data_IF_009937347888
#
_entry.id   IF_009937347888
#
_cell.length_a   1.000
_cell.length_b   1.000
_cell.length_c   1.000
_cell.angle_alpha   90.00
_cell.angle_beta   90.00
_cell.angle_gamma   90.00
#
_symmetry.space_group_name_H-M   'P 1'
#
loop_
_entity.id
_entity.type
_entity.pdbx_description
1 polymer ?
#
# COMPACT_ATOMS: atom_id res chain seq x y z
N UNK A 1 9.94 28.06 53.42
CA UNK A 1 10.74 28.35 54.46
C UNK A 1 12.03 27.11 53.02
N UNK A 2 12.94 28.13 53.32
CA UNK A 2 14.03 27.80 54.23
C UNK A 2 15.42 27.13 53.57
N UNK A 3 16.18 27.14 53.13
CA UNK A 3 17.38 28.11 53.13
C UNK A 3 18.57 27.36 52.52
N UNK A 4 19.20 28.21 51.62
CA UNK A 4 20.32 28.63 51.86
C UNK A 4 21.75 27.71 51.95
N UNK A 5 22.84 27.83 51.50
CA UNK A 5 23.82 29.13 50.95
C UNK A 5 25.02 27.88 51.04
N UNK A 6 25.85 28.61 50.43
CA UNK A 6 27.37 28.86 50.24
C UNK A 6 28.33 27.92 50.21
N UNK A 7 29.33 28.22 49.05
CA UNK A 7 30.32 28.95 48.74
C UNK A 7 31.63 28.50 49.08
N UNK A 8 32.52 28.87 48.27
CA UNK A 8 34.20 28.37 48.54
C UNK A 8 34.73 28.37 47.18
N UNK A 9 35.21 30.21 47.46
CA UNK A 9 36.14 30.51 46.50
C UNK A 9 37.86 29.99 46.89
N UNK A 10 38.83 29.43 46.14
CA UNK A 10 40.15 29.98 46.27
C UNK A 10 41.08 28.99 45.32
N UNK A 11 41.28 29.58 44.19
CA UNK A 11 42.53 30.63 44.22
C UNK A 11 44.52 29.82 43.94
N UNK A 12 44.88 30.13 42.98
CA UNK A 12 46.07 30.01 42.74
C UNK A 12 47.10 28.74 43.01
N UNK A 13 48.37 28.82 42.12
CA UNK A 13 48.96 29.62 41.14
C UNK A 13 49.86 28.31 40.36
N UNK A 14 49.93 29.00 39.12
CA UNK A 14 51.47 29.46 38.15
C UNK A 14 52.68 28.45 38.77
N UNK A 15 52.57 28.21 37.19
CA UNK A 15 54.21 27.90 36.56
C UNK A 15 54.39 27.42 35.81
N UNK A 16 54.27 27.77 34.73
CA UNK A 16 55.41 28.07 33.28
C UNK A 16 56.16 26.96 33.08
N UNK A 17 56.40 26.32 31.81
CA UNK A 17 57.79 25.72 31.78
C UNK A 17 57.00 26.04 30.18
N UNK A 18 57.74 26.94 29.31
CA UNK A 18 58.03 26.82 27.42
C UNK A 18 58.79 25.19 27.54
N UNK A 19 58.39 24.85 26.57
CA UNK A 19 58.84 23.96 25.42
C UNK A 19 58.16 24.14 23.82
N UNK A 20 58.70 25.24 23.18
CA UNK A 20 58.38 25.18 21.91
C UNK A 20 58.99 23.35 21.36
N UNK A 21 58.03 22.84 20.08
CA UNK A 21 58.12 22.03 19.43
C UNK A 21 56.79 21.76 18.78
N UNK A 22 57.72 21.85 17.25
CA UNK A 22 57.00 21.51 15.82
C UNK A 22 55.74 21.64 15.53
N UNK A 23 55.42 22.33 14.92
CA UNK A 23 54.34 22.76 13.62
C UNK A 23 54.70 21.47 12.95
N UNK A 24 53.35 20.19 13.20
CA UNK A 24 53.24 19.33 12.49
C UNK A 24 51.96 19.70 11.73
N UNK A 25 52.22 20.20 10.49
CA UNK A 25 50.77 20.81 9.75
C UNK A 25 50.17 19.38 9.11
N UNK A 26 48.97 18.67 10.38
CA UNK A 26 47.92 18.16 9.52
C UNK A 26 47.52 18.43 8.41
N UNK A 27 47.69 18.40 7.50
CA UNK A 27 46.92 18.72 5.98
C UNK A 27 45.50 17.58 6.27
N UNK A 28 44.77 17.83 7.00
CA UNK A 28 42.59 17.29 6.98
C UNK A 28 43.10 17.46 5.28
N UNK A 29 43.32 17.29 4.43
CA UNK A 29 42.62 17.07 2.93
C UNK A 29 41.44 16.50 3.42
N UNK A 30 40.38 17.22 3.20
CA UNK A 30 38.94 17.11 3.28
C UNK A 30 39.24 16.48 2.15
N UNK A 31 38.57 15.18 2.02
CA UNK A 31 38.41 14.19 1.09
C UNK A 31 37.04 14.61 0.49
N UNK A 32 37.28 15.17 -0.95
CA UNK A 32 36.52 15.41 -2.05
C UNK A 32 35.36 14.12 -1.99
N UNK A 33 34.12 14.38 -1.59
CA UNK A 33 33.35 13.18 -1.92
C UNK A 33 33.59 12.79 -2.95
N UNK A 34 34.11 11.26 -3.11
CA UNK A 34 34.33 10.07 -4.22
C UNK A 34 32.60 10.25 -4.88
N UNK A 35 32.35 10.84 -5.78
CA UNK A 35 31.01 10.63 -6.65
C UNK A 35 31.50 9.22 -6.81
N UNK A 36 30.59 8.20 -6.28
CA UNK A 36 30.49 6.88 -6.11
C UNK A 36 29.62 7.12 -7.90
N UNK A 37 30.16 6.94 -8.37
CA UNK A 37 29.73 6.83 -10.02
C UNK A 37 29.89 4.95 -10.62
N UNK A 38 29.67 4.44 -9.18
CA UNK A 38 29.37 3.08 -9.57
C UNK A 38 28.04 2.86 -9.55
N UNK A 39 27.69 1.29 -10.40
CA UNK A 39 26.20 1.09 -10.62
C UNK A 39 25.27 1.55 -10.28
N UNK A 40 23.97 2.11 -10.45
CA UNK A 40 23.09 2.39 -9.38
C UNK A 40 21.85 1.46 -10.09
N UNK A 41 20.86 1.14 -9.45
CA UNK A 41 19.27 0.74 -10.09
C UNK A 41 18.17 1.71 -10.15
N UNK A 42 17.93 1.77 -11.20
CA UNK A 42 16.59 2.70 -11.73
C UNK A 42 15.52 1.69 -12.23
N UNK A 43 14.23 1.56 -11.64
CA UNK A 43 13.97 3.30 -10.85
C UNK A 43 13.96 2.74 -9.46
N UNK A 44 14.11 3.72 -8.75
CA UNK A 44 14.16 3.41 -7.13
C UNK A 44 13.50 3.42 -6.75
N UNK A 45 11.65 3.41 -7.32
CA UNK A 45 10.82 3.23 -6.34
C UNK A 45 9.64 2.64 -7.55
N UNK A 46 9.09 1.43 -6.75
CA UNK A 46 7.66 1.15 -7.49
C UNK A 46 6.29 1.41 -7.18
N UNK A 47 5.83 1.25 -8.35
CA UNK A 47 3.92 1.72 -8.43
C UNK A 47 3.52 1.14 -7.67
N UNK A 48 2.48 1.21 -6.85
CA UNK A 48 1.47 0.10 -6.24
C UNK A 48 0.23 -0.27 -8.15
N UNK A 49 -0.06 -1.84 -7.70
CA UNK A 49 -0.56 -2.68 -8.81
C UNK A 49 -2.29 -2.96 -7.78
N UNK A 50 -2.60 -3.79 -8.70
CA UNK A 50 -4.04 -4.24 -8.21
C UNK A 50 -4.12 -5.64 -8.83
N UNK A 51 -4.91 -6.60 -8.03
CA UNK A 51 -4.89 -7.97 -8.56
C UNK A 51 -5.80 -7.75 -10.33
N UNK A 52 -4.64 -8.68 -11.04
CA UNK A 52 -5.15 -8.79 -12.42
C UNK A 52 -4.66 -7.33 -13.58
N UNK A 53 -4.15 -6.79 -12.70
CA UNK A 53 -3.62 -5.49 -13.00
C UNK A 53 -1.78 -5.62 -13.90
N UNK A 54 -2.10 -5.02 -15.33
CA UNK A 54 -0.87 -5.61 -15.52
C UNK A 54 0.38 -4.57 -15.27
N UNK A 55 1.06 -5.33 -14.71
CA UNK A 55 2.34 -4.73 -15.03
C UNK A 55 3.59 -4.82 -15.93
N UNK A 56 4.47 -4.02 -15.91
CA UNK A 56 5.74 -3.33 -16.56
C UNK A 56 6.57 -2.03 -16.10
N UNK A 57 7.57 -2.63 -15.87
CA UNK A 57 8.56 -2.04 -14.98
C UNK A 57 9.71 -2.60 -16.01
N UNK A 58 10.94 -1.90 -16.50
CA UNK A 58 11.81 -2.02 -16.80
C UNK A 58 13.12 -1.55 -16.30
N UNK A 59 13.60 -2.18 -15.12
CA UNK A 59 14.90 -1.72 -14.49
C UNK A 59 16.37 -1.38 -15.57
N UNK A 60 17.07 -0.31 -15.01
CA UNK A 60 17.81 0.17 -15.70
C UNK A 60 19.37 0.46 -15.04
N UNK A 61 20.63 0.12 -15.25
CA UNK A 61 21.48 0.28 -14.59
C UNK A 61 21.98 1.52 -15.36
N UNK A 62 22.82 2.72 -14.04
CA UNK A 62 23.03 4.00 -14.65
C UNK A 62 23.96 3.85 -14.02
N UNK A 63 25.01 4.78 -14.44
CA UNK A 63 26.74 5.06 -13.35
C UNK A 63 27.66 4.22 -14.81
N UNK A 64 29.09 4.11 -14.29
CA UNK A 64 30.09 3.65 -14.88
C UNK A 64 30.28 2.06 -14.66
N UNK A 65 29.63 1.43 -15.76
CA UNK A 65 29.66 0.07 -15.69
C UNK A 65 30.11 -0.69 -17.15
N UNK A 66 30.08 -1.87 -17.59
CA UNK A 66 30.57 -2.85 -18.70
C UNK A 66 29.44 -3.00 -19.05
N UNK A 67 28.39 -2.37 -20.19
CA UNK A 67 27.37 -3.35 -20.93
C UNK A 67 27.41 -4.38 -20.68
N UNK A 68 25.86 -4.59 -20.23
CA UNK A 68 25.47 -6.79 -20.19
C UNK A 68 24.79 -6.40 -18.66
N UNK A 69 24.22 -6.21 -18.77
CA UNK A 69 23.90 -6.62 -16.95
C UNK A 69 22.68 -7.69 -16.78
N UNK A 70 23.36 -8.49 -15.68
CA UNK A 70 22.11 -9.34 -15.58
C UNK A 70 21.48 -9.10 -14.32
N UNK A 71 20.27 -9.14 -13.97
CA UNK A 71 19.33 -9.05 -13.03
C UNK A 71 18.47 -10.43 -12.48
N UNK A 72 18.48 -10.35 -11.19
CA UNK A 72 17.68 -11.45 -10.43
C UNK A 72 16.90 -10.64 -9.15
N UNK A 73 16.15 -11.59 -8.85
CA UNK A 73 15.77 -11.48 -6.93
C UNK A 73 16.68 -12.02 -6.25
N UNK A 74 17.30 -11.33 -5.77
CA UNK A 74 18.62 -11.93 -4.52
C UNK A 74 17.66 -12.46 -3.57
N UNK A 75 16.57 -12.14 -3.02
CA UNK A 75 16.23 -12.47 -1.65
C UNK A 75 14.57 -11.44 -1.66
N UNK A 76 13.27 -12.24 -0.40
CA UNK A 76 12.08 -11.95 -0.66
C UNK A 76 11.02 -12.42 -1.38
N UNK A 77 10.16 -12.11 -1.65
CA UNK A 77 8.95 -12.62 -2.45
C UNK A 77 8.67 -11.25 -3.74
N UNK A 78 8.23 -12.06 -4.59
CA UNK A 78 7.64 -11.10 -5.86
C UNK A 78 6.17 -11.23 -5.46
N UNK A 79 5.12 -9.98 -5.63
CA UNK A 79 4.02 -10.73 -6.40
C UNK A 79 3.55 -11.53 -6.79
N UNK A 80 2.60 -12.63 -6.41
CA UNK A 80 2.61 -13.93 -7.50
C UNK A 80 2.17 -13.30 -8.71
N UNK A 81 2.37 -13.76 -9.52
CA UNK A 81 2.18 -13.91 -10.98
C UNK A 81 2.76 -12.44 -11.42
N UNK A 82 3.91 -11.81 -11.05
CA UNK A 82 5.09 -11.07 -11.60
C UNK A 82 6.04 -11.33 -11.28
N UNK A 83 7.01 -11.39 -12.20
CA UNK A 83 8.51 -12.10 -12.49
C UNK A 83 9.24 -11.52 -13.08
N UNK A 84 10.64 -11.14 -12.38
CA UNK A 84 11.81 -10.40 -13.05
C UNK A 84 12.79 -11.36 -14.29
N UNK A 85 12.55 -10.50 -15.24
CA UNK A 85 13.20 -11.35 -16.29
C UNK A 85 14.69 -10.97 -16.18
N UNK A 86 16.07 -11.74 -16.67
CA UNK A 86 17.07 -11.54 -16.95
C UNK A 86 17.75 -9.63 -17.28
N UNK A 87 17.09 -9.62 -18.42
CA UNK A 87 17.47 -8.42 -19.01
C UNK A 87 17.23 -6.95 -18.09
N UNK A 88 16.46 -7.42 -17.08
CA UNK A 88 15.73 -5.86 -15.92
C UNK A 88 13.94 -5.64 -16.31
N UNK A 89 13.57 -6.80 -17.13
CA UNK A 89 12.03 -6.41 -17.16
C UNK A 89 11.18 -7.23 -16.07
N UNK A 90 10.78 -6.64 -15.39
CA UNK A 90 9.77 -6.71 -14.05
C UNK A 90 8.37 -6.52 -15.06
N UNK A 91 7.82 -7.89 -15.09
CA UNK A 91 6.43 -7.41 -15.97
C UNK A 91 5.39 -9.21 -15.03
N UNK A 92 4.09 -8.75 -15.50
CA UNK A 92 3.47 -10.30 -15.29
C UNK A 92 1.88 -9.51 -14.69
N UNK A 93 0.93 -10.00 -14.41
CA UNK A 93 -0.21 -9.30 -13.51
C UNK A 93 -0.65 -10.06 -12.14
N UNK A 94 -0.81 -9.36 -11.26
CA UNK A 94 -0.94 -9.65 -9.78
C UNK A 94 -1.91 -10.66 -9.53
N UNK A 95 -1.77 -11.70 -8.92
CA UNK A 95 -2.56 -12.42 -8.60
C UNK A 95 -3.55 -12.56 -7.87
N UNK A 96 -3.50 -11.77 -6.31
CA UNK A 96 -3.71 -11.34 -5.08
C UNK A 96 -3.47 -9.82 -4.28
N UNK A 97 -3.57 -8.96 -3.81
CA UNK A 97 -3.68 -8.34 -3.09
C UNK A 97 -2.54 -8.40 -1.92
N UNK A 98 -1.81 -7.60 -1.45
CA UNK A 98 -0.87 -7.75 -0.40
C UNK A 98 0.41 -6.80 -0.37
N UNK A 99 1.27 -6.42 0.52
CA UNK A 99 2.41 -6.13 0.60
C UNK A 99 3.65 -7.09 0.39
N UNK A 100 4.22 -7.15 -0.95
CA UNK A 100 5.65 -7.55 -0.86
C UNK A 100 6.61 -7.16 -0.94
N UNK A 101 7.52 -7.55 -0.29
CA UNK A 101 9.14 -7.07 -0.52
C UNK A 101 10.35 -7.67 -0.98
N UNK A 102 11.22 -7.19 -1.64
CA UNK A 102 12.32 -8.28 -2.51
C UNK A 102 13.46 -7.45 -2.55
N UNK A 103 14.74 -8.28 -2.63
CA UNK A 103 16.18 -7.40 -2.86
C UNK A 103 16.27 -7.67 -4.27
N UNK A 104 16.31 -7.02 -5.67
CA UNK A 104 16.84 -6.83 -6.80
C UNK A 104 18.39 -6.54 -6.56
N UNK A 105 19.23 -7.80 -7.38
CA UNK A 105 20.61 -7.97 -7.40
C UNK A 105 20.63 -7.98 -8.58
N UNK A 106 22.09 -6.65 -9.35
CA UNK A 106 22.12 -6.70 -11.21
C UNK A 106 23.63 -6.84 -10.87
N UNK A 107 23.83 -7.32 -11.76
CA UNK A 107 25.66 -7.83 -12.12
C UNK A 107 25.77 -6.92 -13.57
N UNK A 108 27.02 -6.24 -13.48
CA UNK A 108 27.78 -6.08 -15.03
C UNK A 108 28.89 -7.44 -15.72
N UNK A 109 29.07 -7.35 -16.66
CA UNK A 109 29.85 -7.99 -16.98
C UNK A 109 31.45 -7.27 -16.93
N UNK A 110 31.62 -6.79 -16.33
CA UNK A 110 33.06 -6.30 -16.06
C UNK A 110 34.06 -7.34 -15.04
N UNK A 111 35.24 -6.98 -14.84
CA UNK A 111 36.52 -7.76 -14.58
C UNK A 111 37.57 -6.45 -13.69
N UNK A 112 36.77 -6.20 -12.55
CA UNK A 112 36.63 -6.97 -11.71
C UNK A 112 34.58 -6.76 -11.66
N UNK A 113 34.06 -7.83 -11.65
CA UNK A 113 32.82 -7.57 -11.69
C UNK A 113 31.99 -6.51 -10.63
N UNK A 114 31.03 -5.38 -11.55
CA UNK A 114 30.33 -4.83 -10.17
C UNK A 114 28.95 -5.27 -9.87
N UNK A 115 28.47 -5.59 -8.30
CA UNK A 115 27.55 -5.78 -8.50
C UNK A 115 26.70 -4.79 -7.15
N UNK A 116 25.03 -4.83 -7.53
CA UNK A 116 24.68 -3.83 -6.47
C UNK A 116 23.07 -4.05 -6.54
N UNK A 117 22.59 -4.04 -4.94
CA UNK A 117 21.87 -4.94 -4.32
C UNK A 117 20.70 -3.75 -4.17
N UNK A 118 19.45 -3.74 -4.17
CA UNK A 118 18.45 -2.52 -3.50
C UNK A 118 17.21 -3.15 -3.72
N UNK A 119 16.72 -2.90 -2.16
CA UNK A 119 15.21 -3.54 -1.97
C UNK A 119 13.69 -2.28 -2.43
N UNK A 120 13.36 -3.14 -2.73
CA UNK A 120 11.87 -3.05 -3.42
C UNK A 120 10.85 -3.28 -2.91
N UNK A 121 9.71 -2.49 -2.85
CA UNK A 121 8.21 -2.95 -2.26
C UNK A 121 7.32 -2.90 -3.25
N UNK A 122 6.29 -3.77 -3.15
CA UNK A 122 5.08 -3.91 -4.38
C UNK A 122 3.81 -4.00 -3.54
N UNK A 123 3.02 -3.05 -3.67
CA UNK A 123 1.88 -3.07 -2.63
C UNK A 123 0.66 -3.15 -3.75
N UNK A 124 -0.16 -4.21 -3.84
CA UNK A 124 -0.92 -4.92 -4.19
C UNK A 124 -2.11 -4.81 -3.76
N UNK A 125 -3.20 -3.36 -4.01
CA UNK A 125 -4.11 -2.57 -3.30
C UNK A 125 -5.39 -3.33 -4.11
N UNK A 126 -6.49 -3.67 -3.34
CA UNK A 126 -7.71 -4.47 -3.50
C UNK A 126 -8.08 -3.34 -4.78
N UNK A 127 -8.37 -4.10 -6.24
CA UNK A 127 -9.49 -3.55 -7.22
C UNK A 127 -10.56 -2.71 -7.04
N UNK A 128 -11.50 -3.20 -6.15
CA UNK A 128 -12.60 -2.44 -5.70
C UNK A 128 -12.58 -2.03 -3.71
N UNK A 129 -12.66 -1.36 -3.48
CA UNK A 129 -12.83 -1.43 -1.85
C UNK A 129 -14.78 -0.96 -1.56
N UNK A 130 -14.95 -1.58 -0.44
CA UNK A 130 -16.37 -1.37 -0.13
C UNK A 130 -15.83 -1.19 1.50
N UNK A 131 -16.90 -0.41 2.42
CA UNK A 131 -16.70 -0.05 3.59
C UNK A 131 -18.05 0.33 4.11
N UNK A 132 -18.35 0.60 5.16
CA UNK A 132 -19.43 0.97 5.97
C UNK A 132 -18.85 2.56 5.77
N UNK A 133 -20.18 3.57 5.56
CA UNK A 133 -20.24 4.87 5.42
C UNK A 133 -21.05 4.95 6.41
N UNK A 134 -22.08 4.62 6.66
CA UNK A 134 -23.70 4.85 7.39
C UNK A 134 -23.71 2.90 7.58
N UNK A 135 -23.76 2.72 9.16
CA UNK A 135 -23.71 1.01 9.17
C UNK A 135 -25.49 0.81 9.00
N UNK A 136 -25.52 -0.35 8.18
CA UNK A 136 -26.66 -0.66 8.15
C UNK A 136 -27.94 -0.60 9.80
N UNK A 137 -28.58 -0.26 10.07
CA UNK A 137 -29.42 -0.01 10.80
C UNK A 137 -30.73 0.03 10.96
N UNK A 138 -31.49 0.14 12.35
CA UNK A 138 -32.99 0.61 11.98
C UNK A 138 -33.36 1.05 12.46
N UNK A 139 -34.13 1.91 11.43
CA UNK A 139 -35.39 3.03 11.80
C UNK A 139 -36.48 2.56 11.70
N UNK A 140 -37.18 2.66 12.92
CA UNK A 140 -38.46 2.34 13.09
C UNK A 140 -39.02 1.05 12.37
N UNK A 141 -39.36 0.46 11.03
CA UNK A 141 -39.55 -0.87 10.45
C UNK A 141 -38.83 -0.85 9.19
N UNK A 142 -38.33 0.57 9.20
CA UNK A 142 -37.09 0.00 7.89
C UNK A 142 -35.62 0.14 8.20
N UNK A 143 -34.95 -0.88 7.68
CA UNK A 143 -33.48 -1.37 7.69
C UNK A 143 -32.93 -0.16 6.54
N UNK A 144 -32.14 0.44 6.87
CA UNK A 144 -31.61 1.65 5.74
C UNK A 144 -29.98 1.62 6.17
N UNK A 145 -28.86 2.26 5.50
CA UNK A 145 -27.80 2.40 5.50
C UNK A 145 -26.85 3.22 4.22
N UNK A 146 -25.79 3.15 4.47
CA UNK A 146 -24.65 3.53 3.18
C UNK A 146 -23.38 3.08 2.66
N UNK A 147 -22.98 2.49 2.31
CA UNK A 147 -21.44 2.10 1.59
C UNK A 147 -20.81 3.32 0.94
N UNK A 148 -19.43 2.94 1.11
CA UNK A 148 -18.67 3.87 0.26
C UNK A 148 -17.39 3.13 -0.54
N UNK A 149 -18.47 2.90 -2.10
CA UNK A 149 -17.27 1.95 -2.79
C UNK A 149 -16.01 2.75 -3.74
N UNK A 150 -15.30 2.19 -3.82
CA UNK A 150 -13.69 3.06 -4.67
C UNK A 150 -13.16 1.75 -5.85
N UNK A 151 -12.96 2.84 -7.19
CA UNK A 151 -12.52 1.84 -8.19
C UNK A 151 -10.78 2.20 -8.02
N UNK A 152 -9.61 1.83 -7.56
CA UNK A 152 -8.22 1.31 -7.68
C UNK A 152 -7.56 1.30 -8.69
N UNK A 153 -8.67 0.20 -10.01
CA UNK A 153 -7.68 -0.31 -11.23
C UNK A 153 -7.87 1.85 -12.24
N UNK A 154 -6.94 0.95 -13.29
CA UNK A 154 -7.06 1.70 -14.46
C UNK A 154 -8.11 1.77 -15.71
N UNK A 155 -9.44 1.04 -14.73
CA UNK A 155 -10.23 0.68 -16.30
C UNK A 155 -11.83 1.00 -15.29
N UNK A 156 -12.66 1.49 -15.87
CA UNK A 156 -13.88 1.82 -15.58
C UNK A 156 -14.71 -0.02 -15.55
N UNK A 157 -15.56 -0.04 -14.51
CA UNK A 157 -15.61 -1.18 -13.87
C UNK A 157 -17.28 -1.13 -14.31
N UNK A 158 -17.69 -2.04 -14.49
CA UNK A 158 -19.08 -2.23 -14.98
C UNK A 158 -19.91 -2.88 -13.27
N UNK A 159 -20.61 -2.28 -12.51
CA UNK A 159 -20.68 -2.56 -11.09
C UNK A 159 -21.87 -3.03 -10.86
N UNK A 160 -22.71 -4.04 -10.18
CA UNK A 160 -23.76 -3.95 -9.71
C UNK A 160 -23.21 -4.28 -8.14
N UNK A 161 -24.41 -3.57 -7.79
CA UNK A 161 -24.30 -2.84 -5.91
C UNK A 161 -25.44 -4.09 -5.86
N UNK A 162 -25.43 -4.89 -4.86
CA UNK A 162 -26.95 -5.91 -4.39
C UNK A 162 -27.05 -5.99 -2.72
N UNK A 163 -28.28 -5.46 -2.25
CA UNK A 163 -27.97 -5.39 -0.91
C UNK A 163 -29.67 -6.38 -0.44
N UNK A 164 -29.06 -7.38 0.55
CA UNK A 164 -29.92 -8.31 0.94
C UNK A 164 -30.02 -8.15 2.64
N UNK A 165 -31.21 -8.17 3.21
CA UNK A 165 -31.60 -8.63 4.41
C UNK A 165 -32.26 -10.09 4.59
N UNK A 166 -31.90 -10.54 5.27
CA UNK A 166 -32.02 -12.53 5.12
C UNK A 166 -32.06 -12.08 6.80
N UNK A 167 -33.49 -12.81 6.79
CA UNK A 167 -34.21 -13.23 7.87
C UNK A 167 -33.48 -14.35 8.42
N UNK A 168 -33.80 -14.44 9.49
CA UNK A 168 -33.73 -16.05 10.92
C UNK A 168 -34.24 -17.01 9.84
N UNK A 169 -35.28 -17.06 9.34
CA UNK A 169 -36.05 -18.07 8.52
C UNK A 169 -35.25 -18.47 7.21
N UNK A 170 -34.28 -17.97 6.72
CA UNK A 170 -33.66 -17.93 5.72
C UNK A 170 -33.90 -16.86 4.53
N UNK A 171 -34.95 -16.28 4.61
CA UNK A 171 -36.03 -15.64 3.58
C UNK A 171 -34.68 -14.18 3.31
N UNK A 172 -34.21 -14.34 1.57
CA UNK A 172 -33.94 -12.61 1.63
C UNK A 172 -34.67 -11.61 0.98
N UNK A 173 -34.69 -10.59 1.31
CA UNK A 173 -35.35 -9.48 1.05
C UNK A 173 -34.51 -8.47 0.32
N UNK A 174 -34.81 -8.48 -0.97
CA UNK A 174 -33.57 -6.90 -1.69
C UNK A 174 -33.96 -5.36 -1.13
N UNK A 175 -33.35 -4.62 -0.12
CA UNK A 175 -33.10 -3.29 0.23
C UNK A 175 -32.39 -2.22 -0.73
N UNK A 176 -31.30 -3.00 -1.75
CA UNK A 176 -30.95 -1.59 -2.40
C UNK A 176 -30.03 -2.79 -3.53
N UNK A 177 -30.47 -1.97 -4.67
CA UNK A 177 -29.91 -2.79 -5.87
C UNK A 177 -29.66 -1.39 -7.25
N UNK A 178 -28.52 -1.61 -7.41
CA UNK A 178 -28.27 -0.70 -8.24
C UNK A 178 -26.98 -1.28 -9.17
N UNK A 179 -27.06 -0.93 -10.82
CA UNK A 179 -26.28 -1.00 -11.57
C UNK A 179 -25.40 -0.02 -12.55
N UNK A 180 -23.96 0.13 -12.97
CA UNK A 180 -23.68 1.19 -12.97
C UNK A 180 -22.30 0.99 -13.76
N UNK A 181 -22.05 2.00 -14.77
CA UNK A 181 -20.31 1.76 -14.87
C UNK A 181 -19.32 2.71 -13.54
N UNK A 182 -18.30 2.04 -12.87
CA UNK A 182 -18.24 2.88 -11.52
C UNK A 182 -16.45 3.23 -12.43
N UNK A 183 -16.12 4.59 -12.21
CA UNK A 183 -15.72 5.42 -13.14
C UNK A 183 -14.18 4.56 -12.60
N UNK A 184 -12.80 4.74 -13.38
CA UNK A 184 -11.60 4.27 -12.79
C UNK A 184 -11.14 5.90 -11.97
N UNK A 185 -10.43 5.71 -10.97
CA UNK A 185 -10.09 6.57 -10.06
C UNK A 185 -11.46 7.17 -9.39
N UNK A 186 -12.90 6.30 -9.35
CA UNK A 186 -13.56 6.73 -8.11
C UNK A 186 -13.29 6.56 -6.70
N UNK A 187 -12.81 7.41 -6.04
CA UNK A 187 -12.83 7.29 -4.14
C UNK A 187 -14.33 8.01 -3.79
N UNK A 188 -14.32 7.12 -2.66
CA UNK A 188 -15.75 6.96 -1.81
C UNK A 188 -17.42 7.27 -2.27
N UNK A 189 -17.55 6.68 -3.50
CA UNK A 189 -18.86 7.35 -3.74
C UNK A 189 -19.35 6.29 -3.14
N UNK A 190 -21.11 7.39 -2.52
CA UNK A 190 -22.07 6.87 -1.55
C UNK A 190 -22.83 5.89 -2.68
N UNK A 191 -22.95 4.36 -1.87
CA UNK A 191 -24.32 3.97 -2.35
C UNK A 191 -25.56 3.81 -0.66
N UNK A 192 -26.60 4.72 -0.98
CA UNK A 192 -27.73 3.94 -0.31
C UNK A 192 -28.66 3.83 -0.54
N UNK A 193 -29.06 2.81 0.34
CA UNK A 193 -29.69 1.11 0.94
C UNK A 193 -31.04 1.26 1.80
N UNK A 194 -32.15 0.78 1.44
CA UNK A 194 -33.16 1.09 2.59
C UNK A 194 -34.47 0.41 1.85
N UNK A 195 -34.92 0.17 2.97
CA UNK A 195 -36.00 -1.06 2.76
C UNK A 195 -37.05 -0.72 3.78
N UNK A 196 -38.32 -0.61 4.01
CA UNK A 196 -39.17 -0.89 5.19
C UNK A 196 -39.70 -3.05 5.50
N UNK A 197 -39.35 -3.68 6.72
CA UNK A 197 -39.21 -4.96 6.14
C UNK A 197 -40.32 -5.34 7.49
N UNK A 198 -41.28 -6.65 7.64
CA UNK A 198 -41.94 -6.93 8.69
C UNK A 198 -41.05 -7.45 10.02
N UNK A 199 -41.81 -7.41 10.76
CA UNK A 199 -41.30 -7.59 12.32
C UNK A 199 -40.21 -8.99 12.71
N UNK A 200 -39.03 -9.04 12.92
CA UNK A 200 -37.81 -9.70 12.32
C UNK A 200 -36.79 -9.04 13.20
N UNK A 201 -35.39 -10.62 13.08
CA UNK A 201 -34.03 -10.04 12.92
C UNK A 201 -33.53 -10.73 11.66
N UNK A 202 -32.67 -9.42 11.15
CA UNK A 202 -32.34 -9.33 10.17
C UNK A 202 -30.59 -9.06 10.13
N UNK A 203 -30.08 -10.31 9.33
CA UNK A 203 -28.67 -9.84 9.11
C UNK A 203 -28.43 -9.13 7.65
N UNK A 204 -27.64 -8.17 7.21
CA UNK A 204 -27.23 -7.07 6.25
C UNK A 204 -26.44 -7.75 5.62
N UNK A 205 -26.36 -8.02 4.07
CA UNK A 205 -25.31 -8.76 3.03
C UNK A 205 -25.50 -7.46 2.16
N UNK A 206 -24.19 -6.84 1.72
CA UNK A 206 -23.93 -5.90 0.70
C UNK A 206 -22.64 -6.69 0.13
N UNK A 207 -23.19 -6.70 -1.20
CA UNK A 207 -22.50 -7.05 -2.07
C UNK A 207 -22.29 -6.38 -3.40
N UNK A 208 -20.90 -5.92 -3.99
CA UNK A 208 -20.80 -5.60 -5.07
C UNK A 208 -19.69 -6.37 -5.97
N UNK A 209 -20.43 -6.87 -7.39
CA UNK A 209 -19.91 -7.52 -8.12
C UNK A 209 -19.29 -6.44 -9.39
N UNK A 210 -17.99 -6.14 -9.65
CA UNK A 210 -17.47 -5.43 -10.75
C UNK A 210 -16.86 -6.32 -11.74
N UNK A 211 -16.89 -5.67 -13.63
CA UNK A 211 -16.82 -6.74 -14.51
C UNK A 211 -16.11 -5.65 -15.47
N UNK A 212 -14.50 -5.90 -15.94
CA UNK A 212 -13.80 -5.19 -17.07
C UNK A 212 -13.77 -6.24 -18.21
N UNK A 213 -14.98 -6.47 -18.66
CA UNK A 213 -14.90 -7.25 -20.01
C UNK A 213 -13.52 -7.25 -20.84
N UNK A 214 -13.34 -6.02 -20.80
CA UNK A 214 -11.94 -6.13 -22.22
C UNK A 214 -10.61 -6.85 -21.22
N UNK A 215 -10.85 -6.85 -20.45
CA UNK A 215 -9.64 -7.95 -19.48
C UNK A 215 -10.03 -9.18 -18.74
N UNK A 216 -11.21 -9.81 -19.31
CA UNK A 216 -12.23 -10.93 -18.75
C UNK A 216 -12.20 -11.02 -17.04
N UNK A 217 -11.56 -9.78 -16.25
CA UNK A 217 -11.60 -9.50 -14.52
C UNK A 217 -12.80 -9.75 -13.98
N UNK A 218 -13.56 -9.91 -12.98
CA UNK A 218 -14.32 -9.79 -12.19
C UNK A 218 -13.58 -9.73 -10.86
N UNK A 219 -13.92 -8.94 -9.84
CA UNK A 219 -13.79 -8.48 -8.57
C UNK A 219 -14.64 -8.06 -7.89
N UNK A 220 -14.69 -8.71 -6.54
CA UNK A 220 -16.27 -8.95 -5.75
C UNK A 220 -15.30 -8.56 -4.28
N UNK A 221 -16.46 -7.77 -3.68
CA UNK A 221 -16.32 -7.49 -2.07
C UNK A 221 -17.56 -7.53 -1.76
N UNK A 222 -17.50 -7.80 -0.40
CA UNK A 222 -18.89 -8.50 0.66
C UNK A 222 -18.49 -7.49 1.57
N UNK A 223 -19.65 -6.99 2.54
CA UNK A 223 -19.94 -6.79 3.90
C UNK A 223 -20.89 -7.43 4.53
N UNK A 224 -21.26 -7.42 5.72
CA UNK A 224 -22.03 -7.72 6.01
C UNK A 224 -22.32 -7.17 7.98
N UNK A 225 -23.34 -6.97 8.33
CA UNK A 225 -23.63 -6.55 9.67
C UNK A 225 -22.94 -7.27 10.44
N UNK A 226 -22.45 -7.23 11.53
CA UNK A 226 -22.14 -7.66 12.75
C UNK A 226 -22.91 -8.83 13.82
N UNK A 227 -23.78 -8.73 13.68
CA UNK A 227 -25.31 -8.57 14.22
C UNK A 227 -26.35 -8.47 13.74
N UNK A 228 -27.35 -9.29 14.31
CA UNK A 228 -28.85 -9.16 13.30
C UNK A 228 -29.42 -7.67 13.78
N UNK A 229 -30.17 -7.23 12.67
CA UNK A 229 -30.91 -5.92 13.16
C UNK A 229 -32.23 -6.21 13.39
N UNK A 230 -32.64 -6.22 14.61
CA UNK A 230 -34.08 -6.11 15.17
C UNK A 230 -35.04 -5.43 14.47
N UNK A 231 -36.21 -5.65 13.88
CA UNK A 231 -36.99 -4.42 12.77
C UNK A 231 -38.17 -4.72 14.26
N UNK A 232 -38.69 -4.18 14.82
CA UNK A 232 -39.97 -4.20 15.86
C UNK A 232 -40.90 -3.02 15.41
N UNK A 233 -42.29 -4.14 15.07
CA UNK A 233 -43.23 -3.19 14.32
C UNK A 233 -43.63 -2.12 15.72
N UNK A 234 -43.90 -0.94 15.43
CA UNK A 234 -44.60 -0.31 16.24
C UNK A 234 -46.15 -0.19 16.42
N UNK A 235 -46.58 -0.07 17.97
CA UNK A 235 -48.02 -0.57 17.82
C UNK A 235 -48.61 0.29 17.00
#
# INVERSE_FOLDING_TARGET
MSCILVGGVMLLNAAGWTQAGAAGQRNTSAAKPTEDNGLVIEPTELANTYPRGQYHVQFQGRGNYVPVLHWRVQSGTLPPGIRLEDNGLLHGEAERAGEFQFVVSVKDGGQPQQAVQREFSIKVVEAITLVWKVPAHVNVNRIEGSVEVSNTTADDIDLTFDVKAVADNGRATEIGYQHFPLKRGTIGMALPFGESLPHGDYVVYVNVNGEVAKRNAIYKEQLQTPAALQVVVGP
#
